data_IF_982168885607
#
_entry.id   IF_982168885607
#
_cell.length_a   1.000
_cell.length_b   1.000
_cell.length_c   1.000
_cell.angle_alpha   90.00
_cell.angle_beta   90.00
_cell.angle_gamma   90.00
#
_symmetry.space_group_name_H-M   'P 1'
#
loop_
_entity.id
_entity.type
_entity.pdbx_description
1 polymer ?
#
# COMPACT_ATOMS: atom_id res chain seq x y z
N UNK A 1 46.12 48.87 -33.03
CA UNK A 1 46.35 47.66 -31.85
C UNK A 1 45.03 47.40 -30.90
N UNK A 2 43.77 47.93 -31.64
CA UNK A 2 42.57 48.04 -30.60
C UNK A 2 41.56 46.69 -31.47
N UNK A 3 41.68 46.51 -32.10
CA UNK A 3 40.69 45.78 -33.20
C UNK A 3 40.16 44.12 -32.85
N UNK A 4 41.18 44.04 -31.97
CA UNK A 4 40.89 42.26 -32.17
C UNK A 4 40.68 42.01 -30.49
N UNK A 5 40.27 43.46 -29.59
CA UNK A 5 39.58 42.92 -28.34
C UNK A 5 38.14 42.60 -28.21
N UNK A 6 37.45 43.21 -29.20
CA UNK A 6 36.11 43.31 -29.29
C UNK A 6 35.62 41.83 -29.67
N UNK A 7 35.80 40.96 -30.47
CA UNK A 7 34.91 39.99 -30.68
C UNK A 7 35.21 38.49 -29.07
N UNK A 8 36.72 39.14 -28.63
CA UNK A 8 37.02 38.16 -27.28
C UNK A 8 36.23 38.40 -26.44
N UNK A 9 35.75 39.82 -26.22
CA UNK A 9 34.12 39.99 -24.68
C UNK A 9 33.25 39.65 -25.49
N UNK A 10 33.10 39.26 -26.69
CA UNK A 10 32.10 38.58 -27.17
C UNK A 10 31.93 37.35 -26.89
N UNK A 11 32.48 36.91 -27.02
CA UNK A 11 32.62 35.37 -26.98
C UNK A 11 32.85 34.60 -25.26
N UNK A 12 33.46 36.03 -24.63
CA UNK A 12 33.33 35.23 -22.86
C UNK A 12 31.89 35.92 -22.31
N UNK A 13 31.03 36.88 -23.38
CA UNK A 13 30.02 36.50 -22.59
C UNK A 13 28.68 35.79 -23.17
N UNK A 14 29.04 35.19 -24.24
CA UNK A 14 28.13 34.19 -24.62
C UNK A 14 28.20 32.74 -24.19
N UNK A 15 29.79 32.66 -23.64
CA UNK A 15 29.93 31.18 -22.74
C UNK A 15 29.48 31.54 -21.84
N UNK A 16 29.30 32.50 -20.75
CA UNK A 16 29.05 33.49 -19.71
C UNK A 16 27.34 32.55 -19.27
N UNK A 17 26.59 33.20 -20.60
CA UNK A 17 25.46 33.32 -20.22
C UNK A 17 25.18 31.45 -20.38
N UNK A 18 25.40 31.26 -21.63
CA UNK A 18 25.09 30.03 -21.91
C UNK A 18 26.04 28.67 -21.07
N UNK A 19 26.75 28.99 -19.88
CA UNK A 19 27.48 28.24 -18.48
C UNK A 19 25.93 28.72 -17.77
N UNK A 20 24.87 29.82 -17.54
CA UNK A 20 24.14 30.26 -16.25
C UNK A 20 22.71 29.35 -16.88
N UNK A 21 22.57 29.11 -18.23
CA UNK A 21 21.28 28.17 -18.54
C UNK A 21 21.57 26.54 -18.77
N UNK A 22 22.76 26.65 -18.72
CA UNK A 22 22.92 25.08 -18.73
C UNK A 22 23.60 24.61 -17.22
N UNK A 23 23.54 25.12 -16.59
CA UNK A 23 23.23 25.01 -14.63
C UNK A 23 22.14 24.23 -14.38
N UNK A 24 22.24 22.90 -14.26
CA UNK A 24 21.20 22.00 -13.78
C UNK A 24 20.67 22.39 -12.41
N UNK A 25 19.41 23.19 -12.65
CA UNK A 25 19.01 23.74 -11.14
C UNK A 25 18.74 22.47 -10.61
N UNK A 26 19.46 22.45 -9.32
CA UNK A 26 19.78 21.65 -8.50
C UNK A 26 18.17 21.71 -7.68
N UNK A 27 17.15 21.58 -8.29
CA UNK A 27 15.77 21.51 -7.51
C UNK A 27 16.46 20.71 -6.25
N UNK A 28 16.66 21.38 -5.11
CA UNK A 28 16.58 20.63 -4.05
C UNK A 28 15.58 20.04 -3.63
N UNK A 29 15.14 18.48 -4.05
CA UNK A 29 13.85 17.71 -3.48
C UNK A 29 13.68 18.33 -2.38
N UNK A 30 13.20 19.17 -2.15
CA UNK A 30 12.20 19.25 -0.61
C UNK A 30 12.13 18.22 0.51
N UNK A 31 13.30 17.96 0.98
CA UNK A 31 13.09 16.63 1.60
C UNK A 31 12.15 16.15 2.00
N UNK A 32 11.17 15.97 2.13
CA UNK A 32 9.53 15.50 2.07
C UNK A 32 9.80 14.35 2.91
N UNK A 33 8.54 14.86 4.11
CA UNK A 33 8.46 14.11 5.33
C UNK A 33 7.92 12.98 5.06
N UNK A 34 8.04 11.92 5.42
CA UNK A 34 7.09 10.50 5.21
C UNK A 34 6.79 10.16 6.60
N UNK A 35 5.73 10.16 6.78
CA UNK A 35 4.82 9.64 8.27
C UNK A 35 4.54 8.05 7.98
N UNK A 36 4.77 7.31 9.02
CA UNK A 36 4.63 5.66 8.87
C UNK A 36 4.02 5.51 10.25
N UNK A 37 2.35 5.14 9.88
CA UNK A 37 1.78 4.27 10.96
C UNK A 37 1.70 3.05 11.05
N UNK A 38 2.59 2.53 11.78
CA UNK A 38 2.54 1.55 12.31
C UNK A 38 1.25 0.97 13.15
N UNK A 39 0.80 -0.02 12.29
CA UNK A 39 -0.54 -0.51 13.05
C UNK A 39 -0.23 -1.43 14.32
N UNK A 40 0.71 -2.20 13.97
CA UNK A 40 1.17 -3.43 15.51
C UNK A 40 2.76 -3.33 15.33
N UNK A 41 3.10 -3.87 16.74
CA UNK A 41 4.62 -4.46 16.72
C UNK A 41 4.85 -5.89 17.02
N UNK A 42 4.47 -6.21 15.33
CA UNK A 42 4.75 -7.81 14.91
C UNK A 42 5.62 -7.76 14.41
N UNK A 43 6.57 -8.92 14.29
CA UNK A 43 7.47 -9.26 12.95
C UNK A 43 7.26 -9.06 11.49
N UNK A 44 6.47 -9.28 11.06
CA UNK A 44 5.90 -8.53 10.08
C UNK A 44 5.65 -7.23 9.65
N UNK A 45 5.56 -6.84 10.19
CA UNK A 45 5.19 -5.40 10.70
C UNK A 45 6.44 -4.50 10.11
N UNK A 46 7.46 -5.23 11.22
CA UNK A 46 8.68 -4.65 10.79
C UNK A 46 9.58 -5.23 9.90
N UNK A 47 9.62 -5.96 9.53
CA UNK A 47 10.02 -6.44 8.17
C UNK A 47 9.43 -5.62 7.28
N UNK A 48 8.37 -5.99 6.89
CA UNK A 48 7.56 -4.33 5.73
C UNK A 48 8.35 -3.21 5.68
N UNK A 49 8.46 -2.45 7.03
CA UNK A 49 8.78 -1.10 7.74
C UNK A 49 10.77 -1.28 7.01
N UNK A 50 11.19 -2.05 7.41
CA UNK A 50 12.40 -2.11 7.19
C UNK A 50 12.96 -2.28 6.05
N UNK A 51 11.79 -3.23 5.14
CA UNK A 51 12.04 -3.30 3.19
C UNK A 51 12.18 -1.93 2.96
N UNK A 52 10.81 -1.12 3.41
CA UNK A 52 10.36 0.29 2.73
C UNK A 52 11.67 0.93 2.85
N UNK A 53 12.27 1.33 3.97
CA UNK A 53 13.32 2.15 4.42
C UNK A 53 14.41 1.39 3.83
N UNK A 54 14.61 0.49 3.59
CA UNK A 54 16.17 -0.40 3.02
C UNK A 54 15.92 0.26 1.17
N UNK A 55 14.54 -0.04 1.08
CA UNK A 55 14.27 0.67 -0.68
C UNK A 55 14.08 1.76 -1.05
N UNK A 56 13.89 2.62 -0.29
CA UNK A 56 14.51 4.20 -0.59
C UNK A 56 15.77 4.46 -0.43
N UNK A 57 16.31 3.86 0.76
CA UNK A 57 18.14 4.03 0.53
C UNK A 57 18.98 3.23 -0.42
N UNK A 58 18.53 2.29 -1.19
CA UNK A 58 19.18 1.66 -2.12
C UNK A 58 18.46 3.05 -3.34
N UNK A 59 17.73 3.00 -3.58
CA UNK A 59 17.33 4.36 -4.56
C UNK A 59 18.04 5.81 -4.31
N UNK A 60 18.51 6.04 -3.54
CA UNK A 60 19.44 7.03 -3.49
C UNK A 60 18.09 8.24 -2.40
N UNK A 61 16.92 7.84 -2.15
CA UNK A 61 16.00 8.33 -1.91
C UNK A 61 16.59 9.26 -0.11
N UNK A 62 16.41 10.22 -0.33
CA UNK A 62 16.81 10.81 1.40
C UNK A 62 15.89 11.57 1.83
N UNK A 63 14.90 11.06 2.79
CA UNK A 63 13.86 11.83 2.70
C UNK A 63 13.49 11.06 4.78
N UNK A 64 13.44 12.11 5.11
CA UNK A 64 12.79 12.49 6.79
C UNK A 64 11.69 11.15 7.17
N UNK A 65 12.42 9.81 7.10
CA UNK A 65 10.96 8.51 7.63
C UNK A 65 10.49 8.91 9.59
N UNK A 66 9.14 9.57 9.49
CA UNK A 66 8.63 9.57 11.18
C UNK A 66 7.92 7.94 11.22
N UNK A 67 8.22 6.91 12.41
CA UNK A 67 7.56 6.05 12.39
C UNK A 67 6.48 6.14 13.59
N UNK A 68 5.31 5.98 13.29
CA UNK A 68 4.37 6.24 14.98
C UNK A 68 4.21 4.83 15.16
N UNK A 69 4.30 4.09 16.02
CA UNK A 69 3.72 2.94 16.90
C UNK A 69 2.32 2.77 17.32
N UNK A 70 1.27 2.78 16.78
CA UNK A 70 0.12 2.61 17.29
C UNK A 70 -0.54 1.58 17.91
N UNK A 71 0.16 0.47 17.82
CA UNK A 71 0.13 -1.03 18.97
C UNK A 71 -1.60 -1.20 19.02
N UNK A 72 -2.12 -1.21 17.93
CA UNK A 72 -3.47 -1.67 17.95
C UNK A 72 -4.58 -0.38 18.93
N UNK A 73 -4.04 0.55 19.69
CA UNK A 73 -4.51 1.41 20.48
C UNK A 73 -5.46 2.47 19.60
N UNK A 74 -6.51 2.51 19.47
CA UNK A 74 -7.60 3.83 19.19
C UNK A 74 -7.27 5.14 19.35
N UNK A 75 -7.14 5.26 20.94
CA UNK A 75 -6.73 6.10 21.20
C UNK A 75 -5.49 7.24 21.27
N UNK A 76 -4.26 6.43 20.78
CA UNK A 76 -3.09 6.35 20.96
C UNK A 76 -2.97 7.09 19.18
N UNK A 77 -3.64 6.34 18.70
CA UNK A 77 -3.84 6.73 16.75
C UNK A 77 -4.41 8.14 16.83
N UNK A 78 -5.55 8.44 17.70
CA UNK A 78 -6.24 9.73 17.37
C UNK A 78 -5.42 11.16 17.79
N UNK A 79 -4.92 10.37 18.63
CA UNK A 79 -3.26 11.48 19.25
C UNK A 79 -2.19 11.76 18.13
N UNK A 80 -1.63 10.89 17.50
CA UNK A 80 -1.05 10.73 16.62
C UNK A 80 -1.49 11.09 15.27
N UNK A 81 -2.87 10.89 14.56
CA UNK A 81 -3.00 11.35 13.72
C UNK A 81 -3.45 12.73 13.89
N UNK A 82 -3.77 13.55 14.86
CA UNK A 82 -3.97 14.59 15.61
C UNK A 82 -2.46 16.12 15.28
N UNK A 83 -1.26 14.81 15.49
CA UNK A 83 0.16 15.56 15.43
C UNK A 83 0.38 15.57 13.64
N UNK A 84 0.24 14.22 12.94
CA UNK A 84 0.40 14.27 11.71
C UNK A 84 0.13 15.33 10.87
N UNK A 85 -1.38 15.86 11.47
CA UNK A 85 -2.09 17.44 10.21
C UNK A 85 -1.16 18.21 10.63
N UNK A 86 -0.08 18.08 11.63
CA UNK A 86 0.52 19.37 11.42
C UNK A 86 1.98 19.57 11.32
N UNK A 87 2.74 18.11 10.52
CA UNK A 87 4.20 18.04 10.42
C UNK A 87 4.46 18.23 8.84
N UNK A 88 3.81 18.63 8.17
CA UNK A 88 4.05 18.93 6.63
C UNK A 88 3.85 18.02 6.22
N UNK A 89 3.75 16.43 6.24
CA UNK A 89 3.91 15.21 5.12
C UNK A 89 3.45 15.54 4.38
N UNK A 90 4.24 14.67 3.50
CA UNK A 90 4.17 14.65 2.12
C UNK A 90 3.67 13.15 1.68
N UNK A 91 3.92 12.32 2.73
CA UNK A 91 2.98 10.93 2.06
C UNK A 91 2.81 10.44 4.08
N UNK A 92 1.89 9.60 3.70
CA UNK A 92 1.27 8.81 4.66
C UNK A 92 1.33 7.53 4.44
N UNK A 93 2.28 6.68 5.03
CA UNK A 93 2.62 5.18 4.81
C UNK A 93 1.74 4.95 6.34
N UNK A 94 0.75 4.13 5.65
CA UNK A 94 0.06 2.94 6.72
C UNK A 94 -0.05 2.12 6.97
N UNK A 95 0.49 0.77 8.19
CA UNK A 95 0.38 -0.78 8.03
C UNK A 95 -0.29 -1.34 8.56
N UNK A 96 -1.19 -1.87 8.28
CA UNK A 96 -2.58 -2.58 8.89
C UNK A 96 -3.97 -2.13 8.69
N UNK A 97 -5.13 -2.24 7.99
CA UNK A 97 -6.48 -2.17 7.89
C UNK A 97 -7.01 -1.01 8.69
N UNK A 98 -6.83 -1.45 10.71
CA UNK A 98 -6.95 -0.59 11.23
C UNK A 98 -6.37 1.04 11.25
N UNK A 99 -4.99 0.93 11.09
CA UNK A 99 -4.07 1.95 10.85
C UNK A 99 -4.74 2.96 9.47
N UNK A 100 -5.14 1.97 8.37
CA UNK A 100 -5.41 2.71 7.18
C UNK A 100 -6.88 3.59 7.22
N UNK A 101 -7.72 2.88 7.87
CA UNK A 101 -8.75 3.06 8.20
C UNK A 101 -9.15 4.52 8.76
N UNK A 102 -8.60 4.71 9.67
CA UNK A 102 -8.17 5.76 10.42
C UNK A 102 -7.47 6.93 9.73
N UNK A 103 -6.49 6.59 9.37
CA UNK A 103 -5.62 7.53 8.77
C UNK A 103 -6.70 7.99 7.20
N UNK A 104 -7.56 7.35 6.19
CA UNK A 104 -8.09 7.72 5.53
C UNK A 104 -9.58 8.43 5.88
N UNK A 105 -9.68 8.57 7.27
CA UNK A 105 -10.73 9.66 7.77
C UNK A 105 -10.76 10.37 8.22
N UNK A 106 -8.79 10.76 8.91
CA UNK A 106 -8.55 11.69 9.59
C UNK A 106 -7.56 12.45 8.84
N UNK A 107 -6.77 11.98 7.62
CA UNK A 107 -5.51 12.77 6.97
C UNK A 107 -5.67 12.31 5.53
N UNK A 108 -7.21 11.44 4.99
CA UNK A 108 -7.10 10.91 3.72
C UNK A 108 -6.66 12.20 2.98
N UNK A 109 -7.06 13.74 2.69
CA UNK A 109 -6.28 14.93 1.81
C UNK A 109 -5.13 14.70 1.62
N UNK A 110 -4.25 14.14 2.22
CA UNK A 110 -2.66 13.94 1.91
C UNK A 110 -2.81 12.38 1.25
N UNK A 111 -0.93 12.85 0.17
CA UNK A 111 -1.29 11.15 -0.58
C UNK A 111 -0.54 9.92 0.88
N UNK A 112 -1.27 8.90 0.68
CA UNK A 112 -1.57 7.76 1.35
C UNK A 112 -0.93 6.36 0.30
N UNK A 113 -0.25 6.10 1.21
CA UNK A 113 0.48 4.50 0.57
C UNK A 113 -0.35 3.35 1.59
N UNK A 114 -0.93 2.36 1.69
CA UNK A 114 -1.39 1.52 2.44
C UNK A 114 -0.50 0.26 2.28
N UNK A 115 -0.49 -0.54 3.10
CA UNK A 115 0.39 -1.89 3.28
C UNK A 115 -0.16 -2.76 4.40
N UNK A 116 0.23 -4.09 4.08
CA UNK A 116 -0.01 -5.08 5.32
C UNK A 116 -2.02 -4.80 5.62
N UNK A 117 -3.05 -4.56 4.39
CA UNK A 117 -4.16 -4.96 4.04
C UNK A 117 -4.60 -6.01 3.36
N UNK A 118 -5.90 -6.23 3.77
CA UNK A 118 -6.47 -7.72 3.05
C UNK A 118 -7.15 -6.88 1.35
N UNK A 119 -7.95 -5.70 1.89
CA UNK A 119 -8.67 -5.63 1.02
C UNK A 119 -8.93 -3.89 0.85
N UNK A 120 -8.64 -4.00 -0.43
CA UNK A 120 -8.92 -2.10 -1.20
C UNK A 120 -10.13 -1.42 -0.55
N UNK A 121 -10.86 -1.98 -0.53
CA UNK A 121 -12.01 -1.53 0.15
C UNK A 121 -11.50 0.04 1.80
N UNK A 122 -10.48 -0.49 2.47
CA UNK A 122 -9.85 0.42 3.31
C UNK A 122 -9.60 1.46 3.04
N UNK A 123 -8.95 1.64 1.77
CA UNK A 123 -8.92 2.97 0.89
C UNK A 123 -9.54 3.45 0.05
N UNK A 124 -10.62 3.03 -0.45
CA UNK A 124 -12.16 3.23 -1.39
C UNK A 124 -12.73 5.16 -0.96
N UNK A 125 -12.30 5.16 0.03
CA UNK A 125 -13.28 6.60 0.51
C UNK A 125 -12.09 7.86 0.46
N UNK A 126 -10.74 7.14 -0.18
CA UNK A 126 -9.53 8.42 -0.41
C UNK A 126 -9.40 8.46 -1.64
N UNK A 127 -8.90 9.57 -2.23
CA UNK A 127 -9.31 9.95 -3.78
C UNK A 127 -7.48 9.93 -4.26
N UNK A 128 -6.60 10.17 -3.18
CA UNK A 128 -5.26 10.28 -3.54
C UNK A 128 -4.40 9.21 -2.62
N UNK A 129 -4.95 7.58 -2.55
CA UNK A 129 -4.48 6.54 -2.11
C UNK A 129 -4.20 5.34 -2.86
N UNK A 130 -3.41 5.04 -2.10
CA UNK A 130 -2.78 3.65 -2.96
C UNK A 130 -2.75 2.28 -2.24
N UNK A 131 -2.15 0.92 -2.77
CA UNK A 131 -2.47 0.09 -1.59
C UNK A 131 -1.80 -0.75 -2.41
N UNK A 132 -0.64 -1.55 -1.83
CA UNK A 132 -0.12 -2.98 -1.84
C UNK A 132 -0.78 -4.24 -0.65
N UNK A 133 -2.13 -5.28 -1.48
CA UNK A 133 -2.58 -5.78 -0.77
C UNK A 133 -1.81 -6.88 -0.58
N UNK A 134 -2.19 -7.76 0.77
CA UNK A 134 -1.74 -9.24 1.15
C UNK A 134 -2.68 -10.06 -0.01
N UNK A 135 -3.89 -10.01 -0.36
CA UNK A 135 -4.52 -10.54 -1.05
C UNK A 135 -3.76 -11.21 -2.15
N UNK A 136 -4.04 -12.55 -2.89
CA UNK A 136 -3.62 -12.66 -3.92
C UNK A 136 -4.92 -12.95 -4.84
N UNK A 137 -5.32 -12.41 -6.55
CA UNK A 137 -5.99 -12.54 -7.18
C UNK A 137 -7.01 -13.76 -7.27
N UNK A 138 -8.35 -13.83 -6.93
CA UNK A 138 -9.44 -15.31 -7.03
C UNK A 138 -8.64 -16.53 -8.09
N UNK A 139 -8.28 -15.46 -9.28
CA UNK A 139 -7.75 -16.37 -10.07
C UNK A 139 -6.57 -17.18 -9.75
N UNK A 140 -5.21 -16.48 -9.30
CA UNK A 140 -4.09 -17.23 -8.93
C UNK A 140 -5.00 -18.50 -7.65
N UNK A 141 -5.49 -17.66 -6.56
CA UNK A 141 -6.09 -18.67 -5.97
C UNK A 141 -6.44 -19.94 -6.94
N UNK A 142 -7.03 -19.98 -7.28
CA UNK A 142 -7.31 -21.25 -8.53
C UNK A 142 -6.65 -22.27 -8.72
N UNK A 143 -5.63 -21.41 -9.83
CA UNK A 143 -4.32 -21.84 -10.08
C UNK A 143 -3.68 -22.58 -9.52
N UNK A 144 -3.24 -22.01 -7.88
CA UNK A 144 -2.89 -22.44 -6.83
C UNK A 144 -3.08 -23.96 -6.44
N UNK A 145 -4.86 -23.72 -6.13
CA UNK A 145 -5.79 -24.51 -5.21
C UNK A 145 -5.87 -25.99 -7.30
N UNK A 146 -5.27 -25.96 -8.13
CA UNK A 146 -5.36 -26.82 -8.94
C UNK A 146 -3.86 -27.38 -8.55
N UNK A 147 -2.79 -27.13 -8.22
CA UNK A 147 -1.51 -27.50 -7.83
C UNK A 147 -1.45 -28.32 -7.07
N UNK A 148 -2.09 -27.78 -6.33
CA UNK A 148 -1.89 -28.14 -4.49
C UNK A 148 -2.70 -29.61 -4.40
N UNK A 149 -4.16 -29.76 -4.96
CA UNK A 149 -5.15 -30.86 -5.49
C UNK A 149 -5.34 -30.81 -6.75
N UNK A 150 -4.63 -32.03 -7.44
CA UNK A 150 -4.82 -32.19 -8.94
C UNK A 150 -5.96 -32.62 -9.52
N UNK A 151 -6.41 -33.58 -8.45
CA UNK A 151 -7.46 -34.24 -8.43
C UNK A 151 -8.90 -34.36 -7.64
N UNK A 152 -8.63 -32.93 -7.20
CA UNK A 152 -9.78 -32.24 -6.62
C UNK A 152 -10.55 -31.49 -7.72
N UNK A 153 -11.73 -31.52 -8.35
CA UNK A 153 -12.84 -31.04 -9.16
C UNK A 153 -13.91 -29.82 -8.34
N UNK A 154 -14.19 -30.84 -7.43
CA UNK A 154 -14.89 -29.53 -6.16
C UNK A 154 -14.79 -29.20 -5.53
N UNK A 155 -14.66 -27.72 -4.75
CA UNK A 155 -14.23 -27.14 -3.60
C UNK A 155 -15.05 -26.59 -2.53
N UNK A 156 -15.02 -26.99 -1.48
CA UNK A 156 -15.97 -26.46 -0.27
C UNK A 156 -15.57 -25.35 0.15
N UNK A 157 -16.57 -23.73 -0.11
CA UNK A 157 -16.50 -22.99 0.31
C UNK A 157 -17.59 -22.31 1.61
N UNK A 158 -16.84 -22.17 2.72
CA UNK A 158 -17.86 -21.64 3.53
C UNK A 158 -17.66 -20.00 3.83
N UNK A 159 -18.94 -19.49 3.83
CA UNK A 159 -18.69 -17.72 3.87
C UNK A 159 -19.76 -16.91 4.92
N UNK A 160 -19.22 -15.78 5.13
CA UNK A 160 -20.26 -15.12 5.77
C UNK A 160 -21.00 -13.99 4.39
N UNK A 161 -22.49 -14.36 4.35
CA UNK A 161 -22.95 -13.74 2.89
C UNK A 161 -22.56 -11.71 3.45
N UNK A 162 -23.06 -11.46 4.64
CA UNK A 162 -22.94 -10.02 4.67
C UNK A 162 -21.73 -9.50 4.56
N UNK A 163 -20.63 -10.27 4.50
CA UNK A 163 -19.39 -9.89 4.11
C UNK A 163 -18.61 -10.38 2.99
N UNK A 164 -19.12 -11.35 2.37
CA UNK A 164 -18.01 -11.86 1.11
C UNK A 164 -18.98 -12.43 0.08
N UNK A 165 -20.11 -11.85 0.19
CA UNK A 165 -21.33 -12.26 -0.90
C UNK A 165 -20.67 -11.99 -2.27
N UNK A 166 -20.10 -10.64 -2.86
CA UNK A 166 -19.86 -10.33 -3.88
C UNK A 166 -18.24 -11.13 -4.16
N UNK A 167 -17.60 -11.37 -3.10
CA UNK A 167 -16.19 -12.24 -3.60
C UNK A 167 -16.62 -13.85 -4.03
N UNK A 168 -17.65 -14.17 -3.20
CA UNK A 168 -17.80 -15.72 -3.43
C UNK A 168 -18.83 -15.52 -4.91
N UNK A 169 -19.65 -14.73 -5.15
CA UNK A 169 -20.18 -14.65 -6.50
C UNK A 169 -18.93 -14.19 -7.70
N UNK A 170 -18.09 -13.61 -7.20
CA UNK A 170 -16.59 -13.53 -8.55
C UNK A 170 -15.83 -15.16 -8.77
N UNK A 171 -15.71 -15.73 -7.39
CA UNK A 171 -14.85 -17.30 -7.13
C UNK A 171 -15.30 -18.18 -7.78
N UNK A 172 -16.82 -17.95 -7.86
CA UNK A 172 -17.66 -19.31 -8.46
C UNK A 172 -17.36 -18.81 -9.85
N UNK A 173 -17.78 -17.86 -10.67
CA UNK A 173 -16.84 -17.61 -12.11
C UNK A 173 -15.92 -17.85 -12.58
N UNK A 174 -14.59 -17.40 -11.87
CA UNK A 174 -13.39 -17.92 -11.85
C UNK A 174 -13.04 -19.23 -11.58
N UNK A 175 -13.47 -19.74 -10.57
CA UNK A 175 -13.77 -21.07 -10.68
C UNK A 175 -13.73 -22.17 -11.69
N UNK A 176 -15.22 -21.95 -12.25
CA UNK A 176 -15.70 -22.26 -13.39
C UNK A 176 -14.63 -21.94 -14.97
N UNK A 177 -14.43 -21.00 -15.13
CA UNK A 177 -13.07 -20.62 -15.91
C UNK A 177 -12.03 -21.56 -15.56
N UNK A 178 -11.41 -21.80 -15.06
CA UNK A 178 -10.43 -22.89 -14.20
C UNK A 178 -10.38 -24.15 -14.00
N UNK A 179 -11.95 -24.61 -14.64
CA UNK A 179 -12.19 -25.76 -14.77
C UNK A 179 -13.04 -26.51 -13.05
N UNK A 180 -13.08 -25.80 -12.13
CA UNK A 180 -13.64 -25.99 -10.42
C UNK A 180 -15.17 -25.84 -10.59
N UNK A 181 -15.78 -26.75 -9.61
CA UNK A 181 -16.89 -26.13 -9.39
C UNK A 181 -16.75 -25.78 -8.12
N UNK A 182 -17.02 -24.51 -7.41
CA UNK A 182 -17.04 -24.26 -5.91
C UNK A 182 -18.95 -24.93 -5.45
N UNK A 183 -18.89 -25.43 -4.56
CA UNK A 183 -20.53 -25.85 -3.83
C UNK A 183 -20.06 -24.94 -1.95
N UNK A 184 -20.96 -23.69 -2.47
CA UNK A 184 -20.65 -22.60 -1.24
C UNK A 184 -21.80 -22.81 -0.26
N UNK A 185 -21.53 -22.87 1.33
CA UNK A 185 -22.22 -22.96 2.35
C UNK A 185 -22.04 -21.64 2.79
N UNK A 186 -23.48 -20.92 3.22
CA UNK A 186 -23.64 -19.33 4.20
C UNK A 186 -23.43 -19.82 5.42
N UNK A 187 -22.74 -19.26 6.46
CA UNK A 187 -22.57 -19.11 7.86
C UNK A 187 -22.40 -17.70 7.99
N UNK A 188 -23.68 -17.71 9.02
CA UNK A 188 -24.14 -16.20 10.06
C UNK A 188 -23.76 -15.98 10.98
N UNK A 189 -23.48 -17.29 11.27
CA UNK A 189 -22.97 -17.08 13.27
C UNK A 189 -22.21 -18.78 12.82
N UNK A 190 -21.39 -18.49 14.90
CA UNK A 190 -20.58 -19.93 14.44
C UNK A 190 -21.50 -20.68 15.21
N UNK A 191 -22.67 -20.74 15.44
CA UNK A 191 -23.67 -22.04 15.57
C UNK A 191 -24.09 -22.64 14.05
N UNK A 192 -23.81 -22.21 12.90
CA UNK A 192 -23.99 -22.55 11.77
C UNK A 192 -23.25 -23.36 11.02
N UNK A 193 -22.14 -23.57 12.49
CA UNK A 193 -20.86 -24.66 11.21
C UNK A 193 -21.84 -25.48 11.90
N UNK A 194 -21.76 -26.60 10.30
CA UNK A 194 -21.95 -28.17 10.85
C UNK A 194 -21.22 -28.83 11.94
N UNK A 195 -21.80 -29.14 12.89
CA UNK A 195 -20.94 -29.90 13.85
C UNK A 195 -21.17 -31.38 13.26
N UNK A 196 -19.67 -31.99 12.83
CA UNK A 196 -19.47 -33.11 11.94
C UNK A 196 -19.40 -34.19 13.14
N UNK A 197 -20.58 -34.68 13.55
CA UNK A 197 -21.21 -35.92 14.15
C UNK A 197 -20.32 -37.09 13.33
N UNK A 198 -18.93 -37.24 14.16
CA UNK A 198 -18.17 -38.38 13.95
C UNK A 198 -19.13 -39.46 14.39
N UNK A 199 -19.31 -40.21 13.59
CA UNK A 199 -19.90 -41.82 13.36
C UNK A 199 -18.66 -42.56 14.01
N UNK A 200 -19.09 -43.02 14.97
CA UNK A 200 -17.97 -44.52 16.27
C UNK A 200 -18.46 -45.16 15.11
#
# INVERSE_FOLDING_TARGET
RLTHLIPALGLALILSVLWLVLSPDSTCAESGRIVVLNGQDLKPYQDVLAGFQQSLAKQGITTTIEVYPLQGNAAKTQEVLGEVKKTGARLVVTLGSAATQAAVREVGHLPLMAAMIVTADDIKPASNATAVLLEFPLDTQMQWLRRIVPAANTIGVLFNPKENQTKVSQALRIAKDNGLSLVTQAVDTPRALPVHQRRQ
#
